data_IF_405522070386
#
_entry.id   IF_405522070386
#
_cell.length_a   1.000
_cell.length_b   1.000
_cell.length_c   1.000
_cell.angle_alpha   90.00
_cell.angle_beta   90.00
_cell.angle_gamma   90.00
#
_symmetry.space_group_name_H-M   'P 1'
#
loop_
_entity.id
_entity.type
_entity.pdbx_description
1 polymer ?
#
# COMPACT_ATOMS: atom_id res chain seq x y z
N UNK A 1 9.16 10.28 6.24
CA UNK A 1 8.97 9.64 5.16
C UNK A 1 9.51 10.25 3.90
N UNK A 2 10.19 9.21 2.86
CA UNK A 2 10.69 9.65 1.45
C UNK A 2 9.94 8.35 0.41
N UNK A 3 9.33 9.31 -0.20
CA UNK A 3 8.54 8.78 -1.52
C UNK A 3 9.31 8.76 -2.46
N UNK A 4 9.42 8.02 -3.75
CA UNK A 4 9.63 8.44 -4.88
C UNK A 4 8.57 7.35 -6.05
N UNK A 5 8.20 8.06 -6.88
CA UNK A 5 7.18 7.15 -7.27
C UNK A 5 7.98 7.51 -9.32
N UNK A 6 7.46 6.53 -10.12
CA UNK A 6 7.59 6.13 -11.44
C UNK A 6 6.45 6.93 -12.29
N UNK A 7 5.47 6.83 -11.58
CA UNK A 7 4.07 7.38 -12.21
C UNK A 7 2.95 7.96 -11.20
N UNK A 8 1.92 8.64 -11.21
CA UNK A 8 0.77 8.87 -10.23
C UNK A 8 0.36 7.50 -9.83
N UNK A 9 0.20 7.78 -8.74
CA UNK A 9 -0.21 6.50 -7.26
C UNK A 9 -1.65 5.89 -7.86
N UNK A 10 -2.53 7.00 -8.73
CA UNK A 10 -3.84 6.51 -9.22
C UNK A 10 -3.95 5.75 -10.42
N UNK A 11 -2.71 5.51 -11.10
CA UNK A 11 -1.87 4.51 -11.72
C UNK A 11 -1.28 3.35 -11.93
N UNK A 12 -1.02 3.02 -10.60
CA UNK A 12 -0.93 1.80 -10.23
C UNK A 12 -1.61 0.60 -10.19
N UNK A 13 -1.33 -0.32 -10.98
CA UNK A 13 -2.19 -1.74 -11.35
C UNK A 13 -1.59 -2.88 -11.08
N UNK A 14 -2.02 -3.96 -10.87
CA UNK A 14 -1.66 -5.54 -10.27
C UNK A 14 -0.31 -5.91 -11.22
N UNK A 15 0.25 -6.40 -10.52
CA UNK A 15 1.76 -6.66 -10.71
C UNK A 15 2.68 -5.57 -10.51
N UNK A 16 2.27 -4.25 -10.61
CA UNK A 16 3.30 -3.33 -10.16
C UNK A 16 3.91 -3.60 -9.00
N UNK A 17 5.45 -3.11 -8.95
CA UNK A 17 6.20 -3.36 -7.73
C UNK A 17 6.34 -2.28 -7.07
N UNK A 18 6.23 -2.71 -5.83
CA UNK A 18 6.85 -1.45 -4.89
C UNK A 18 7.51 -2.05 -3.74
N UNK A 19 8.25 -0.79 -3.30
CA UNK A 19 9.16 -0.92 -1.80
C UNK A 19 9.22 -0.50 -0.87
N UNK A 20 8.91 -1.15 0.09
CA UNK A 20 8.19 -0.62 1.20
C UNK A 20 9.10 -0.66 2.36
N UNK A 21 10.21 0.10 3.03
CA UNK A 21 11.18 -0.02 4.00
C UNK A 21 12.63 -1.11 3.40
N UNK A 22 12.43 -0.63 2.03
CA UNK A 22 13.12 -1.75 1.30
C UNK A 22 13.14 -3.03 0.96
N UNK A 23 11.93 -3.50 1.48
CA UNK A 23 11.15 -4.94 1.40
C UNK A 23 10.58 -4.50 -0.11
N UNK A 24 10.65 -5.34 -0.89
CA UNK A 24 9.77 -5.60 -2.34
C UNK A 24 8.55 -6.49 -2.36
N UNK A 25 7.40 -5.43 -2.74
CA UNK A 25 6.17 -6.18 -2.56
C UNK A 25 5.42 -6.35 -3.99
N UNK A 26 4.59 -7.22 -4.26
CA UNK A 26 3.50 -6.73 -5.57
C UNK A 26 2.06 -6.51 -5.51
N UNK A 27 1.66 -5.75 -6.20
CA UNK A 27 0.38 -4.78 -6.34
C UNK A 27 -0.32 -5.98 -6.65
N UNK A 28 -1.50 -6.08 -5.81
CA UNK A 28 -2.44 -7.84 -5.87
C UNK A 28 -3.72 -6.63 -6.76
N UNK A 29 -4.14 -5.73 -6.06
CA UNK A 29 -5.38 -4.84 -6.19
C UNK A 29 -5.21 -3.45 -6.03
N UNK A 30 -5.55 -2.64 -6.86
CA UNK A 30 -6.06 -0.88 -6.06
C UNK A 30 -7.33 -0.71 -6.45
N UNK A 31 -7.54 0.11 -5.41
CA UNK A 31 -9.13 0.56 -5.21
C UNK A 31 -10.01 1.27 -4.34
N UNK A 32 -10.80 1.69 -4.57
CA UNK A 32 -11.50 2.94 -3.37
C UNK A 32 -11.73 1.96 -2.49
N UNK A 33 -12.03 2.46 -1.37
CA UNK A 33 -12.39 1.34 -0.19
C UNK A 33 -13.42 1.91 0.36
N UNK A 34 -13.62 3.35 0.81
CA UNK A 34 -14.52 3.90 1.16
C UNK A 34 -14.54 5.36 0.38
N UNK A 35 -15.93 6.34 0.01
CA UNK A 35 -16.05 7.13 -0.85
C UNK A 35 -16.80 8.05 -0.54
N UNK A 36 -15.89 9.21 0.40
CA UNK A 36 -16.75 10.36 1.46
C UNK A 36 -17.28 11.47 0.63
N UNK A 37 -17.67 11.60 -0.70
CA UNK A 37 -18.30 11.91 -1.69
C UNK A 37 -17.04 12.97 -2.06
N UNK A 38 -16.31 13.85 -1.59
CA UNK A 38 -15.07 15.21 -1.52
C UNK A 38 -13.90 14.11 -1.57
N UNK A 39 -13.58 13.33 -0.73
CA UNK A 39 -12.18 12.47 -1.24
C UNK A 39 -12.44 10.62 -0.64
N UNK A 40 -11.79 10.10 -1.29
CA UNK A 40 -11.55 8.61 -1.48
C UNK A 40 -10.74 8.28 -0.76
N UNK A 41 -11.38 7.25 0.62
CA UNK A 41 -9.89 6.25 1.26
C UNK A 41 -9.77 5.16 -0.37
N UNK A 42 -8.18 5.29 -0.59
CA UNK A 42 -7.71 4.30 -1.42
C UNK A 42 -7.27 2.87 -0.72
N UNK A 43 -7.19 2.05 -1.35
CA UNK A 43 -6.19 1.09 -0.64
C UNK A 43 -5.75 0.42 -1.82
N UNK A 44 -4.75 -0.26 -1.39
CA UNK A 44 -3.73 -0.93 -2.56
C UNK A 44 -3.10 -2.47 -1.68
N UNK A 45 -3.60 -3.36 -2.00
CA UNK A 45 -3.26 -4.86 -1.79
C UNK A 45 -1.72 -5.13 -2.05
N UNK A 46 -1.68 -5.72 -1.07
CA UNK A 46 0.15 -5.87 -1.56
C UNK A 46 0.48 -7.19 -1.03
N UNK A 47 1.43 -7.91 -1.64
CA UNK A 47 1.87 -9.47 -1.34
C UNK A 47 3.34 -9.15 -1.50
N UNK A 48 3.94 -9.99 -0.72
CA UNK A 48 5.67 -10.28 -0.88
C UNK A 48 5.50 -11.88 -1.29
N UNK A 49 6.28 -11.67 -2.40
CA UNK A 49 6.49 -13.21 -3.59
C UNK A 49 7.41 -14.08 -2.76
N UNK A 50 7.97 -13.88 -1.59
CA UNK A 50 8.93 -14.88 -0.80
C UNK A 50 8.33 -15.21 0.46
N UNK A 51 7.17 -14.87 0.61
CA UNK A 51 6.78 -15.32 1.89
C UNK A 51 6.07 -16.33 1.80
N UNK A 52 5.82 -17.62 3.20
CA UNK A 52 5.58 -18.70 3.42
C UNK A 52 3.75 -18.47 3.15
N UNK A 53 3.15 -19.29 2.94
CA UNK A 53 1.68 -19.44 3.47
C UNK A 53 1.36 -18.79 4.67
N UNK A 54 0.32 -17.98 4.34
CA UNK A 54 -0.29 -17.08 5.78
C UNK A 54 0.24 -16.22 6.05
N UNK A 55 1.21 -15.83 5.63
CA UNK A 55 2.03 -14.62 5.62
C UNK A 55 2.50 -13.65 4.57
N UNK A 56 2.63 -12.50 4.71
CA UNK A 56 3.26 -11.03 3.84
C UNK A 56 2.30 -10.51 3.35
N UNK A 57 1.08 -10.94 3.07
CA UNK A 57 -0.19 -9.91 2.75
C UNK A 57 0.13 -8.48 3.49
N UNK A 58 -0.17 -7.31 2.57
CA UNK A 58 -0.18 -6.00 3.34
C UNK A 58 -0.91 -5.16 2.19
N UNK A 59 -1.51 -3.80 3.37
CA UNK A 59 -2.31 -2.67 2.79
C UNK A 59 -1.50 -1.84 2.61
N UNK A 60 -1.52 -0.49 1.40
CA UNK A 60 -1.03 0.46 1.72
C UNK A 60 -2.61 1.40 1.58
N UNK A 61 -2.84 2.54 2.52
CA UNK A 61 -4.38 3.23 2.62
C UNK A 61 -3.84 4.65 2.71
N UNK A 62 -4.93 5.25 1.75
CA UNK A 62 -4.57 7.06 1.85
C UNK A 62 -5.81 7.63 1.30
N UNK A 63 -5.62 8.85 1.35
CA UNK A 63 -6.84 9.89 0.75
C UNK A 63 -6.47 10.11 -0.48
N UNK A 64 -7.31 10.29 -1.73
CA UNK A 64 -6.53 10.42 -2.90
C UNK A 64 -6.37 12.02 -2.98
N UNK A 65 -6.61 13.01 -2.28
CA UNK A 65 -6.67 14.12 -1.87
C UNK A 65 -5.49 14.35 -1.79
N UNK A 66 -4.85 14.04 -0.91
CA UNK A 66 -3.79 13.84 0.75
C UNK A 66 -2.77 13.10 0.85
N UNK A 67 -2.49 12.39 -0.72
CA UNK A 67 -1.45 11.21 -0.43
C UNK A 67 -0.29 10.79 0.79
N UNK A 68 0.70 11.77 0.25
CA UNK A 68 1.99 12.18 1.33
C UNK A 68 1.29 11.99 2.94
N UNK A 69 0.59 12.84 2.98
CA UNK A 69 0.26 12.76 4.50
C UNK A 69 -0.43 11.93 5.18
N UNK A 70 -0.89 11.21 4.51
CA UNK A 70 -2.36 9.79 4.73
C UNK A 70 -1.80 8.97 4.12
N UNK A 71 -0.59 8.23 3.81
CA UNK A 71 -0.33 7.25 3.68
C UNK A 71 -0.03 5.89 5.07
N UNK A 72 -0.90 5.16 4.91
CA UNK A 72 -0.21 4.04 6.02
C UNK A 72 -0.35 2.96 5.68
N UNK A 73 0.65 2.03 6.21
CA UNK A 73 0.98 0.59 5.73
C UNK A 73 0.50 0.10 6.71
N UNK A 74 0.36 -1.28 6.29
CA UNK A 74 -0.35 -2.71 7.14
C UNK A 74 0.04 -3.61 6.78
N UNK A 75 0.64 -4.73 8.03
CA UNK A 75 0.91 -5.99 7.71
C UNK A 75 -0.17 -6.83 8.14
N UNK A 76 -0.83 -7.51 7.51
CA UNK A 76 -1.31 -8.58 8.32
C UNK A 76 -0.77 -9.74 9.04
N UNK A 77 -1.38 -9.51 10.49
CA UNK A 77 -0.86 -11.16 11.38
C UNK A 77 -2.04 -11.75 11.97
N UNK A 78 -2.40 -12.93 11.41
CA UNK A 78 -3.23 -14.03 11.67
C UNK A 78 -4.38 -13.67 10.75
N UNK A 79 -5.06 -12.45 12.10
CA UNK A 79 -6.35 -12.11 11.12
C UNK A 79 -6.69 -10.66 11.64
N UNK A 80 -5.64 -9.89 12.32
CA UNK A 80 -5.67 -8.38 11.86
C UNK A 80 -4.65 -7.70 11.62
N UNK A 81 -4.84 -6.75 10.84
CA UNK A 81 -4.05 -5.84 9.91
C UNK A 81 -3.52 -4.96 11.52
N UNK A 82 -1.68 -5.13 11.30
CA UNK A 82 -1.23 -4.35 12.79
C UNK A 82 -0.47 -3.04 11.25
N UNK A 83 -0.33 -1.72 12.06
CA UNK A 83 0.28 -0.38 11.46
C UNK A 83 1.71 -1.10 11.29
N UNK A 84 2.21 -0.73 10.43
CA UNK A 84 3.62 -0.56 10.58
C UNK A 84 4.23 0.81 10.15
N UNK A 85 5.57 1.28 10.35
CA UNK A 85 6.25 2.80 10.44
C UNK A 85 6.85 2.86 9.25
N UNK A 86 6.04 3.62 8.05
CA UNK A 86 7.14 3.81 7.02
C UNK A 86 7.91 4.51 7.12
N UNK A 87 9.76 4.62 6.19
CA UNK A 87 10.32 5.47 6.54
C UNK A 87 10.49 5.60 5.35
N UNK A 88 10.35 4.62 4.15
CA UNK A 88 10.67 5.02 2.40
C UNK A 88 9.62 4.16 1.76
N UNK A 89 9.31 4.53 0.78
CA UNK A 89 8.00 4.44 0.14
C UNK A 89 8.43 4.54 -1.77
N UNK A 90 8.71 3.30 -2.20
CA UNK A 90 8.76 3.71 -3.56
C UNK A 90 7.75 2.73 -4.68
N UNK A 91 7.49 3.36 -5.73
CA UNK A 91 6.91 2.64 -6.62
C UNK A 91 6.72 3.34 -8.00
#
# INVERSE_FOLDING_TARGET
MKIKSSKPIGKIVKGDKMKVNGKELVVDAHYVFEDYKTTKEMLIELYDPKAKEDAGDFQLRYFDDQVEDTIKFYELKVIVYEDVEIKSLEW
#
